data_IF_626411916158
#
_entry.id   IF_626411916158
#
_cell.length_a   1.000
_cell.length_b   1.000
_cell.length_c   1.000
_cell.angle_alpha   90.00
_cell.angle_beta   90.00
_cell.angle_gamma   90.00
#
_symmetry.space_group_name_H-M   'P 1'
#
loop_
_entity.id
_entity.type
_entity.pdbx_description
1 polymer ?
#
# COMPACT_ATOMS: atom_id res chain seq x y z
N UNK A 1 -29.00 23.17 -2.54
CA UNK A 1 -29.60 22.19 -3.20
C UNK A 1 -28.68 22.13 -4.48
N UNK A 2 -28.82 23.08 -5.53
CA UNK A 2 -28.36 22.98 -7.13
C UNK A 2 -26.60 22.24 -6.91
N UNK A 3 -25.68 22.93 -5.64
CA UNK A 3 -24.55 22.36 -5.80
C UNK A 3 -24.62 20.95 -5.73
N UNK A 4 -25.00 20.20 -4.65
CA UNK A 4 -24.78 18.81 -4.31
C UNK A 4 -25.83 18.17 -6.01
N UNK A 5 -26.35 18.51 -6.32
CA UNK A 5 -26.91 17.82 -7.77
C UNK A 5 -26.19 18.06 -8.51
N UNK A 6 -25.40 19.05 -9.23
CA UNK A 6 -24.62 19.14 -9.74
C UNK A 6 -23.54 18.37 -9.34
N UNK A 7 -22.66 17.75 -8.33
CA UNK A 7 -21.90 16.97 -7.84
C UNK A 7 -22.41 15.49 -7.90
N UNK A 8 -23.62 15.26 -7.91
CA UNK A 8 -23.76 14.10 -7.93
C UNK A 8 -23.95 13.70 -9.37
N UNK A 9 -24.48 14.64 -10.42
CA UNK A 9 -24.28 14.56 -11.75
C UNK A 9 -22.82 14.24 -12.39
N UNK A 10 -21.95 15.25 -12.37
CA UNK A 10 -20.67 14.66 -12.61
C UNK A 10 -20.45 13.47 -11.73
N UNK A 11 -20.48 12.88 -10.50
CA UNK A 11 -19.81 11.74 -10.25
C UNK A 11 -20.74 10.56 -11.05
N UNK A 12 -21.65 10.64 -11.55
CA UNK A 12 -22.33 9.59 -12.03
C UNK A 12 -21.58 9.76 -13.66
N UNK A 13 -21.60 10.38 -13.87
CA UNK A 13 -20.75 10.45 -15.64
C UNK A 13 -19.23 10.22 -15.47
N UNK A 14 -18.62 10.48 -14.28
CA UNK A 14 -17.11 10.04 -13.78
C UNK A 14 -17.24 8.78 -14.33
N UNK A 15 -18.46 7.85 -13.22
CA UNK A 15 -18.40 6.46 -13.30
C UNK A 15 -18.74 5.65 -14.31
N UNK A 16 -19.54 6.31 -14.74
CA UNK A 16 -19.96 5.64 -16.71
C UNK A 16 -19.00 5.64 -17.06
N UNK A 17 -18.35 6.89 -17.67
CA UNK A 17 -16.95 6.49 -18.35
C UNK A 17 -15.99 5.66 -17.78
N UNK A 18 -15.62 5.64 -16.72
CA UNK A 18 -14.88 4.79 -16.14
C UNK A 18 -15.04 3.03 -16.01
N UNK A 19 -16.26 2.69 -16.30
CA UNK A 19 -17.05 1.32 -16.42
C UNK A 19 -16.54 1.26 -18.18
N UNK A 20 -16.95 2.07 -19.07
CA UNK A 20 -16.75 1.84 -20.76
C UNK A 20 -15.30 1.81 -20.33
N UNK A 21 -14.17 2.87 -20.73
CA UNK A 21 -13.27 2.86 -19.97
C UNK A 21 -11.94 1.40 -19.82
N UNK A 22 -13.04 0.81 -18.69
CA UNK A 22 -13.03 -1.19 -18.24
C UNK A 22 -13.01 -2.07 -19.49
N UNK A 23 -14.74 -1.62 -19.45
CA UNK A 23 -14.96 -2.71 -21.01
C UNK A 23 -13.83 -2.32 -22.10
N UNK A 24 -13.60 -1.00 -22.76
CA UNK A 24 -12.67 -0.98 -23.78
C UNK A 24 -11.69 -1.75 -24.00
N UNK A 25 -10.76 -1.60 -22.45
CA UNK A 25 -9.75 -2.08 -22.18
C UNK A 25 -9.60 -3.56 -21.60
N UNK A 26 -10.56 -4.01 -21.47
CA UNK A 26 -10.86 -5.45 -20.66
C UNK A 26 -9.95 -6.46 -22.15
N UNK A 27 -10.01 -6.17 -23.15
CA UNK A 27 -9.88 -6.99 -24.71
C UNK A 27 -8.03 -6.71 -24.76
N UNK A 28 -7.68 -5.59 -23.73
CA UNK A 28 -5.92 -5.65 -24.39
C UNK A 28 -5.77 -5.79 -22.65
N UNK A 29 -6.01 -6.23 -21.88
CA UNK A 29 -5.41 -7.19 -20.66
C UNK A 29 -4.33 -7.75 -21.26
N UNK A 30 -2.98 -8.11 -20.76
CA UNK A 30 -1.95 -8.61 -20.67
C UNK A 30 -2.36 -10.26 -20.26
N UNK A 31 -1.56 -11.33 -21.04
CA UNK A 31 -1.95 -12.54 -20.83
C UNK A 31 -1.05 -12.55 -19.41
N UNK A 32 -1.63 -13.68 -18.19
CA UNK A 32 -1.64 -14.08 -16.77
C UNK A 32 -0.95 -15.56 -17.25
N UNK A 33 0.53 -15.55 -16.36
CA UNK A 33 0.52 -17.19 -16.17
C UNK A 33 -0.09 -17.69 -14.35
N UNK A 34 -0.31 -19.33 -14.45
CA UNK A 34 -1.33 -20.09 -13.88
C UNK A 34 -0.92 -19.64 -12.44
N UNK A 35 0.09 -19.47 -11.85
CA UNK A 35 0.52 -18.71 -10.56
C UNK A 35 -0.26 -17.13 -10.13
N UNK A 36 -0.31 -16.73 -11.53
CA UNK A 36 -0.62 -15.58 -11.39
C UNK A 36 -1.78 -15.05 -11.03
N UNK A 37 -2.86 -16.22 -11.62
CA UNK A 37 -4.35 -16.04 -11.62
C UNK A 37 -4.52 -15.86 -9.95
N UNK A 38 -4.27 -16.98 -8.93
CA UNK A 38 -4.20 -16.99 -7.82
C UNK A 38 -3.99 -15.64 -6.98
N UNK A 39 -2.91 -15.11 -6.99
CA UNK A 39 -2.69 -13.76 -6.89
C UNK A 39 -3.79 -12.84 -7.39
N UNK A 40 -4.09 -12.57 -8.26
CA UNK A 40 -5.37 -11.58 -9.35
C UNK A 40 -6.66 -12.47 -8.30
N UNK A 41 -7.15 -13.03 -8.02
CA UNK A 41 -8.31 -14.16 -7.08
C UNK A 41 -8.38 -13.65 -6.09
N UNK A 42 -7.35 -13.75 -4.78
CA UNK A 42 -7.23 -12.81 -3.51
C UNK A 42 -7.62 -11.44 -3.78
N UNK A 43 -6.83 -11.30 -4.16
CA UNK A 43 -7.13 -9.23 -4.69
C UNK A 43 -8.39 -9.22 -4.78
N UNK A 44 -8.98 -9.58 -6.01
CA UNK A 44 -10.87 -9.63 -6.02
C UNK A 44 -11.54 -10.47 -5.17
N UNK A 45 -11.30 -11.27 -4.40
CA UNK A 45 -11.61 -11.42 -3.13
C UNK A 45 -12.13 -10.71 -1.99
N UNK A 46 -10.43 -10.62 -1.41
CA UNK A 46 -10.60 -9.77 0.01
C UNK A 46 -9.74 -8.57 -0.21
N UNK A 47 -9.20 -8.32 -1.63
CA UNK A 47 -8.48 -6.91 -1.90
C UNK A 47 -7.04 -7.14 -1.56
N UNK A 48 -6.36 -8.09 -0.85
CA UNK A 48 -5.39 -8.09 -0.27
C UNK A 48 -4.67 -9.87 -0.77
N UNK A 49 -3.22 -9.89 -1.11
CA UNK A 49 -2.76 -11.10 -1.40
C UNK A 49 -0.92 -10.99 -0.46
N UNK A 50 -0.84 -12.28 0.23
CA UNK A 50 0.56 -12.21 0.94
C UNK A 50 0.87 -13.40 0.14
N UNK A 51 2.19 -12.78 0.16
CA UNK A 51 3.43 -14.45 -0.70
C UNK A 51 5.29 -13.51 0.42
N UNK A 52 5.84 -14.43 -0.85
CA UNK A 52 7.21 -13.83 -0.15
C UNK A 52 8.38 -13.48 -1.80
N UNK A 53 9.01 -12.82 -1.53
CA UNK A 53 9.76 -12.58 -2.61
C UNK A 53 10.69 -13.50 -3.15
N UNK A 54 10.90 -14.71 -2.93
CA UNK A 54 11.16 -15.71 -3.02
C UNK A 54 10.32 -16.27 -4.12
N UNK A 55 8.91 -16.06 -3.63
CA UNK A 55 7.51 -17.20 -4.40
C UNK A 55 7.63 -16.07 -5.69
N UNK A 56 7.31 -14.92 -5.62
CA UNK A 56 7.58 -13.58 -6.57
C UNK A 56 8.64 -14.29 -7.49
N UNK A 57 9.52 -14.52 -7.37
CA UNK A 57 11.26 -15.07 -7.97
C UNK A 57 11.57 -14.10 -9.37
N UNK A 58 11.29 -12.85 -8.84
CA UNK A 58 12.11 -11.48 -9.38
C UNK A 58 13.68 -11.62 -9.64
N UNK A 59 14.39 -11.68 -10.47
CA UNK A 59 15.63 -11.44 -11.13
C UNK A 59 16.29 -10.36 -10.48
N UNK A 60 15.51 -9.19 -10.37
CA UNK A 60 16.03 -8.11 -9.85
C UNK A 60 15.80 -7.62 -8.14
N UNK A 61 15.35 -9.03 -7.58
CA UNK A 61 14.95 -9.19 -6.15
C UNK A 61 16.42 -8.84 -5.39
N UNK A 62 17.64 -9.89 -5.98
CA UNK A 62 18.88 -9.43 -4.93
C UNK A 62 19.46 -8.16 -4.94
N UNK A 63 19.43 -7.86 -6.46
CA UNK A 63 19.94 -5.88 -6.04
C UNK A 63 18.78 -4.98 -5.80
N UNK A 64 17.65 -5.26 -5.36
CA UNK A 64 16.71 -4.63 -4.76
C UNK A 64 16.57 -4.68 -2.96
N UNK A 65 17.20 -5.74 -2.81
CA UNK A 65 17.57 -6.00 -1.43
C UNK A 65 19.20 -5.35 -0.74
N UNK A 66 20.24 -5.82 -1.50
CA UNK A 66 21.56 -4.86 -1.41
C UNK A 66 20.72 -3.55 -1.50
N UNK A 67 20.69 -2.61 -2.09
CA UNK A 67 20.11 -1.54 -2.28
C UNK A 67 19.46 -0.74 -0.76
N UNK A 68 17.88 -1.76 -0.37
CA UNK A 68 17.51 -1.35 0.93
C UNK A 68 18.15 -1.43 1.73
N UNK A 69 18.92 -2.42 1.95
CA UNK A 69 19.45 -2.76 3.26
C UNK A 69 20.94 -1.57 3.60
N UNK A 70 21.16 -0.81 2.59
CA UNK A 70 22.42 -0.26 2.00
C UNK A 70 22.15 1.40 2.47
N UNK A 71 20.96 1.54 1.92
CA UNK A 71 20.38 2.64 2.19
C UNK A 71 19.55 2.94 3.70
N UNK A 72 19.24 1.87 3.98
CA UNK A 72 18.38 1.77 5.41
C UNK A 72 19.85 2.12 6.59
N UNK A 73 20.54 1.97 6.55
CA UNK A 73 21.64 2.24 7.19
C UNK A 73 21.81 3.65 7.42
N UNK A 74 21.48 4.28 6.26
CA UNK A 74 21.47 5.74 6.75
C UNK A 74 20.46 6.27 7.57
N UNK A 75 18.93 5.51 7.81
CA UNK A 75 18.14 6.05 8.89
C UNK A 75 18.21 5.69 10.38
N UNK A 76 18.56 6.81 11.32
CA UNK A 76 18.57 6.71 12.40
C UNK A 76 18.02 5.08 13.50
N UNK A 77 19.44 4.92 14.32
CA UNK A 77 19.34 4.05 15.00
C UNK A 77 18.15 4.31 16.27
N UNK A 78 16.93 3.51 16.58
CA UNK A 78 16.06 3.37 17.34
C UNK A 78 16.69 3.98 18.92
N UNK A 79 17.57 4.76 19.48
CA UNK A 79 17.90 5.11 20.38
C UNK A 79 16.94 5.53 21.47
N UNK A 80 16.27 5.02 22.20
CA UNK A 80 15.08 5.03 22.91
C UNK A 80 15.16 6.69 23.56
N UNK A 81 14.71 7.67 23.29
CA UNK A 81 13.87 8.64 24.44
C UNK A 81 12.60 8.46 24.31
N UNK A 82 12.34 7.02 25.46
CA UNK A 82 10.61 6.60 25.49
C UNK A 82 9.84 7.97 26.05
N UNK A 83 10.61 9.22 25.81
CA UNK A 83 9.99 10.73 26.61
C UNK A 83 8.91 11.09 25.11
N UNK A 84 9.50 10.49 24.07
CA UNK A 84 9.21 11.26 22.91
C UNK A 84 8.52 10.44 21.66
N UNK A 85 7.32 10.44 21.71
CA UNK A 85 6.98 9.76 20.06
C UNK A 85 8.18 10.09 18.75
N UNK A 86 8.35 9.23 18.27
CA UNK A 86 8.93 9.51 16.72
C UNK A 86 8.00 9.02 15.60
N UNK A 87 8.43 9.82 14.29
CA UNK A 87 7.62 10.02 13.63
C UNK A 87 8.13 8.93 12.63
N UNK A 88 7.23 8.02 11.68
CA UNK A 88 8.34 7.39 10.85
C UNK A 88 9.34 7.99 9.67
N UNK A 89 10.79 7.59 9.92
CA UNK A 89 11.42 8.20 8.50
C UNK A 89 11.67 7.48 7.36
N UNK A 90 11.18 8.62 6.39
CA UNK A 90 10.67 7.98 5.16
C UNK A 90 11.72 8.73 3.89
N UNK A 91 12.12 7.28 3.05
CA UNK A 91 12.96 7.87 2.10
C UNK A 91 12.35 7.69 0.63
N UNK A 92 12.25 8.72 -0.56
CA UNK A 92 12.17 8.20 -1.77
C UNK A 92 12.95 7.58 -2.66
N UNK A 93 12.95 6.74 -2.71
CA UNK A 93 13.98 5.68 -3.68
C UNK A 93 13.50 5.12 -5.10
N UNK A 94 12.52 6.00 -5.43
CA UNK A 94 12.23 6.11 -6.85
C UNK A 94 13.07 6.11 -7.78
N UNK A 95 13.62 6.77 -7.83
CA UNK A 95 15.08 7.72 -9.06
C UNK A 95 15.82 6.43 -8.69
N UNK A 96 15.86 5.38 -8.06
CA UNK A 96 17.33 4.76 -7.64
C UNK A 96 17.05 3.74 -8.82
N UNK A 97 18.00 2.93 -10.09
CA UNK A 97 17.36 1.77 -10.81
C UNK A 97 17.14 0.93 -10.15
N UNK A 98 17.60 -0.19 -8.61
CA UNK A 98 17.29 -0.94 -8.11
C UNK A 98 15.73 -1.31 -7.75
N UNK A 99 15.27 0.12 -7.15
CA UNK A 99 13.89 -0.01 -6.70
C UNK A 99 13.10 0.30 -8.43
N UNK A 100 13.30 0.98 -9.13
CA UNK A 100 12.23 1.30 -10.73
C UNK A 100 12.83 0.19 -11.25
N UNK A 101 13.63 -0.42 -11.19
CA UNK A 101 13.54 -2.03 -11.70
C UNK A 101 12.55 -2.80 -11.23
N UNK A 102 12.64 -3.31 -9.79
CA UNK A 102 11.90 -4.10 -9.76
C UNK A 102 10.51 -3.93 -9.23
N UNK A 103 10.23 -3.07 -9.21
CA UNK A 103 8.89 -2.05 -9.41
C UNK A 103 8.03 -1.96 -10.54
N UNK A 104 9.05 -2.43 -11.51
CA UNK A 104 8.60 -2.47 -13.24
C UNK A 104 8.18 -3.42 -13.74
N UNK A 105 8.92 -4.45 -12.63
CA UNK A 105 8.82 -6.02 -12.95
C UNK A 105 7.58 -6.54 -14.41
N UNK A 106 7.73 -6.49 -15.40
CA UNK A 106 6.47 -6.77 -16.48
C UNK A 106 5.52 -7.66 -15.66
N UNK A 107 5.94 -8.92 -15.16
CA UNK A 107 5.48 -9.91 -15.04
C UNK A 107 4.48 -9.47 -13.65
N UNK A 108 4.95 -8.24 -12.61
CA UNK A 108 4.19 -7.62 -11.94
C UNK A 108 3.24 -6.52 -12.12
N UNK A 109 3.65 -6.01 -13.31
CA UNK A 109 2.65 -4.92 -13.77
C UNK A 109 1.34 -5.96 -14.80
N UNK A 110 1.83 -6.67 -15.32
CA UNK A 110 0.59 -7.46 -16.02
C UNK A 110 -0.50 -7.71 -14.80
N UNK A 111 0.13 -8.46 -13.51
CA UNK A 111 -0.64 -8.87 -12.11
C UNK A 111 -1.79 -7.19 -12.07
N UNK A 112 -0.57 -6.35 -12.09
CA UNK A 112 -1.88 -5.11 -11.45
C UNK A 112 -2.94 -4.51 -12.45
N UNK A 113 -2.07 -4.29 -13.67
CA UNK A 113 -3.00 -4.31 -14.54
C UNK A 113 -4.58 -4.87 -14.56
N UNK A 114 -4.72 -6.17 -14.45
CA UNK A 114 -5.44 -7.28 -14.80
C UNK A 114 -6.18 -6.64 -13.48
N UNK A 115 -5.92 -6.53 -12.44
CA UNK A 115 -6.38 -6.04 -10.96
C UNK A 115 -7.39 -4.98 -11.19
N UNK A 116 -6.93 -3.82 -11.75
CA UNK A 116 -7.46 -2.47 -11.95
C UNK A 116 -7.90 -2.37 -13.35
N UNK A 117 -7.59 -3.11 -14.08
CA UNK A 117 -8.50 -3.16 -15.38
C UNK A 117 -8.43 -2.25 -16.43
N UNK A 118 -7.13 -1.23 -16.28
CA UNK A 118 -6.99 -0.06 -16.86
C UNK A 118 -5.51 0.05 -17.14
N UNK A 119 -5.00 0.83 -18.00
CA UNK A 119 -3.50 1.00 -17.93
C UNK A 119 -2.91 1.36 -16.81
N UNK A 120 -1.64 1.07 -16.26
CA UNK A 120 -1.44 1.28 -14.94
C UNK A 120 0.03 2.49 -15.12
N UNK A 121 0.35 3.29 -14.12
CA UNK A 121 1.00 3.66 -13.66
C UNK A 121 1.35 3.23 -11.82
N UNK A 122 3.21 3.08 -12.15
CA UNK A 122 4.04 2.88 -11.07
C UNK A 122 4.39 4.16 -10.39
N UNK A 123 4.44 4.51 -8.95
CA UNK A 123 4.79 5.99 -8.95
C UNK A 123 5.71 5.94 -7.97
N UNK A 124 5.44 4.85 -7.74
CA UNK A 124 7.64 4.53 -6.88
C UNK A 124 7.40 3.85 -5.96
N UNK A 125 8.88 4.23 -4.97
CA UNK A 125 8.77 3.48 -3.68
C UNK A 125 9.32 4.50 -2.97
N UNK A 126 8.45 4.28 -1.46
CA UNK A 126 9.54 4.66 0.04
C UNK A 126 9.97 3.47 0.07
N UNK A 127 11.27 3.23 0.41
CA UNK A 127 11.84 3.26 2.19
C UNK A 127 11.29 4.17 3.74
N UNK A 128 11.01 2.91 4.41
CA UNK A 128 10.21 3.65 5.54
C UNK A 128 11.02 2.66 6.37
N UNK A 129 11.39 3.15 7.73
CA UNK A 129 11.68 2.94 9.00
C UNK A 129 10.19 3.50 9.70
N UNK A 130 9.70 2.64 10.64
CA UNK A 130 8.53 2.75 11.96
C UNK A 130 9.39 2.77 13.12
N UNK A 131 9.14 3.59 13.63
CA UNK A 131 9.93 3.31 15.25
C UNK A 131 9.14 3.01 16.19
N UNK A 132 9.26 2.83 17.23
CA UNK A 132 7.97 2.38 18.46
C UNK A 132 7.16 3.97 18.93
N UNK A 133 6.06 3.06 18.96
CA UNK A 133 4.64 4.36 18.95
C UNK A 133 3.85 3.54 20.32
N UNK A 134 3.25 4.59 21.37
CA UNK A 134 2.20 3.63 22.26
C UNK A 134 0.77 4.39 21.84
N UNK A 135 0.85 5.39 20.80
CA UNK A 135 -0.94 6.07 20.22
C UNK A 135 -0.95 5.97 18.76
N UNK A 136 -2.34 5.66 18.56
CA UNK A 136 -2.75 5.04 17.22
C UNK A 136 -2.89 7.07 16.83
N UNK A 137 -1.80 7.39 15.71
CA UNK A 137 -2.01 8.49 14.62
C UNK A 137 -1.63 8.19 13.56
N UNK A 138 -2.83 9.12 12.74
CA UNK A 138 -2.33 8.82 11.13
C UNK A 138 -2.45 7.58 10.34
N UNK A 139 -1.39 6.49 9.94
CA UNK A 139 -1.62 5.73 9.26
C UNK A 139 -2.32 4.35 10.50
N UNK A 140 -2.22 4.70 11.49
CA UNK A 140 -1.85 3.53 12.71
C UNK A 140 -3.84 3.48 12.87
N UNK A 141 -4.40 4.68 12.69
CA UNK A 141 -5.61 4.52 12.81
C UNK A 141 -6.71 3.70 11.59
N UNK A 142 -7.58 2.74 11.47
CA UNK A 142 -8.58 2.13 10.57
C UNK A 142 -8.75 3.10 9.06
N UNK A 143 -7.85 2.84 7.88
CA UNK A 143 -8.79 3.65 7.02
C UNK A 143 -8.67 3.22 5.59
N UNK A 144 -9.00 4.11 4.91
CA UNK A 144 -9.02 3.74 3.63
C UNK A 144 -8.40 4.57 2.54
N UNK A 145 -7.23 4.67 1.89
CA UNK A 145 -6.35 5.07 0.61
C UNK A 145 -7.68 5.68 -0.07
N UNK A 146 -7.24 6.67 -0.82
CA UNK A 146 -8.39 7.53 -1.85
C UNK A 146 -7.57 8.04 -3.18
N UNK A 147 -6.31 7.55 -3.31
CA UNK A 147 -5.42 7.69 -4.36
C UNK A 147 -5.84 7.76 -5.89
N UNK A 148 -7.38 6.68 -6.34
CA UNK A 148 -8.08 5.85 -6.88
C UNK A 148 -8.92 4.98 -6.90
N UNK A 149 -10.00 4.52 -7.91
CA UNK A 149 -11.08 3.37 -7.98
C UNK A 149 -10.17 2.46 -7.24
N UNK A 150 -9.49 1.96 -8.02
CA UNK A 150 -8.79 0.64 -7.61
C UNK A 150 -7.08 1.18 -7.61
N UNK A 151 -6.26 0.80 -6.61
CA UNK A 151 -5.24 0.87 -6.98
C UNK A 151 -4.50 0.00 -6.16
N UNK A 152 -3.32 -0.40 -6.44
CA UNK A 152 -2.24 -1.06 -5.63
C UNK A 152 -1.28 -0.84 -4.69
N UNK A 153 -0.98 -0.65 -3.20
CA UNK A 153 0.00 -0.76 -3.15
C UNK A 153 1.01 -1.93 -2.24
N UNK A 154 2.24 -2.30 -2.90
CA UNK A 154 2.79 -3.37 -2.16
C UNK A 154 3.97 -2.79 -1.19
N UNK A 155 3.42 -3.93 0.23
CA UNK A 155 4.89 -3.89 1.15
C UNK A 155 5.41 -5.04 1.25
N UNK A 156 6.89 -4.57 1.23
CA UNK A 156 7.40 -5.76 1.34
C UNK A 156 8.62 -5.28 2.54
N UNK A 157 8.64 -6.45 3.87
CA UNK A 157 8.85 -6.50 5.07
C UNK A 157 10.49 -6.59 4.53
N UNK A 158 11.24 -6.03 5.28
CA UNK A 158 12.85 -5.81 5.24
C UNK A 158 13.96 -6.41 6.34
N UNK A 159 12.71 -6.69 7.70
CA UNK A 159 13.11 -6.79 9.03
C UNK A 159 11.77 -8.30 9.15
N UNK A 160 12.16 -8.84 10.06
CA UNK A 160 10.95 -10.12 10.65
C UNK A 160 9.82 -9.31 10.91
N UNK A 161 8.47 -9.43 10.96
CA UNK A 161 7.70 -8.71 11.56
C UNK A 161 6.80 -9.39 12.52
N UNK A 162 6.95 -9.50 13.66
CA UNK A 162 5.79 -10.39 14.90
C UNK A 162 4.93 -9.03 15.42
N UNK A 163 4.42 -9.44 16.01
CA UNK A 163 3.37 -8.33 16.78
C UNK A 163 3.65 -7.19 17.61
N UNK A 164 4.82 -6.96 17.63
CA UNK A 164 6.38 -6.42 18.51
C UNK A 164 6.41 -5.49 17.78
N UNK A 165 6.46 -5.49 16.59
CA UNK A 165 7.12 -4.55 15.44
C UNK A 165 5.89 -4.05 14.42
N UNK A 166 4.60 -4.24 15.40
CA UNK A 166 3.33 -3.69 14.82
C UNK A 166 3.22 -4.07 13.11
N UNK A 167 2.57 -5.07 12.32
CA UNK A 167 2.01 -5.79 11.23
C UNK A 167 1.53 -5.21 10.73
N UNK A 168 1.35 -4.40 9.25
CA UNK A 168 -0.04 -4.06 8.40
C UNK A 168 -1.83 -5.62 9.28
N UNK A 169 -2.24 -4.91 9.89
CA UNK A 169 -3.92 -5.22 10.02
C UNK A 169 -4.85 -4.68 8.94
N UNK A 170 -5.85 -5.57 8.64
CA UNK A 170 -6.37 -5.70 7.85
C UNK A 170 -7.70 -6.05 7.90
N UNK A 171 -9.13 -5.67 7.65
CA UNK A 171 -10.48 -6.26 7.62
C UNK A 171 -10.41 -7.03 5.96
N UNK A 172 -10.97 -8.23 6.35
CA UNK A 172 -11.49 -9.13 4.68
C UNK A 172 -12.52 -8.36 4.14
N UNK A 173 -13.00 -8.27 3.13
CA UNK A 173 -13.40 -7.22 2.34
C UNK A 173 -14.68 -8.04 2.14
N UNK A 174 -15.13 -9.18 2.73
CA UNK A 174 -16.20 -9.82 2.40
C UNK A 174 -17.27 -9.72 3.74
N UNK A 175 -16.22 -9.05 5.23
CA UNK A 175 -16.98 -8.54 6.33
C UNK A 175 -17.26 -7.04 6.05
N UNK A 176 -16.71 -6.72 5.15
CA UNK A 176 -17.34 -5.00 4.60
C UNK A 176 -17.98 -4.68 3.17
N UNK A 177 -18.23 -5.95 2.84
CA UNK A 177 -19.06 -5.66 1.40
C UNK A 177 -20.61 -5.11 1.71
N UNK A 178 -21.02 -4.10 0.31
CA UNK A 178 -22.41 -3.58 0.11
C UNK A 178 -23.24 -3.93 0.89
N UNK A 179 -23.57 -5.62 1.12
CA UNK A 179 -24.47 -6.35 1.48
C UNK A 179 -24.48 -6.70 2.96
N UNK A 180 -23.47 -6.05 3.70
CA UNK A 180 -22.87 -6.16 5.00
C UNK A 180 -23.32 -5.06 5.52
N UNK A 181 -24.48 -5.14 7.15
CA UNK A 181 -24.36 -3.88 7.58
C UNK A 181 -23.03 -3.34 8.35
N UNK A 182 -22.25 -3.48 8.53
CA UNK A 182 -20.64 -3.73 9.02
C UNK A 182 -20.31 -2.33 7.93
N UNK A 183 -20.62 -2.95 6.52
CA UNK A 183 -20.04 -1.73 5.88
C UNK A 183 -20.90 -0.36 6.13
N UNK A 184 -21.92 -0.08 6.43
CA UNK A 184 -22.47 1.26 6.48
C UNK A 184 -22.15 1.91 7.74
N UNK A 185 -22.01 0.86 8.75
CA UNK A 185 -21.74 1.11 10.30
C UNK A 185 -20.00 2.00 10.06
N UNK A 186 -19.26 0.98 9.38
CA UNK A 186 -17.70 1.40 8.95
C UNK A 186 -17.65 2.44 8.86
N UNK A 187 -18.49 2.71 7.28
CA UNK A 187 -18.73 3.42 6.20
C UNK A 187 -19.02 5.42 6.74
N UNK A 188 -20.02 5.18 8.29
CA UNK A 188 -20.70 6.13 8.79
C UNK A 188 -19.10 6.73 9.46
N UNK A 189 -18.85 5.68 10.46
CA UNK A 189 -17.68 6.40 11.10
C UNK A 189 -16.24 6.99 10.74
N UNK A 190 -16.17 6.30 9.79
CA UNK A 190 -15.01 6.85 8.81
C UNK A 190 -15.43 8.21 8.18
N UNK A 191 -17.12 8.51 7.87
CA UNK A 191 -17.37 9.96 7.24
C UNK A 191 -17.17 10.44 8.32
N UNK A 192 -17.87 10.30 9.60
CA UNK A 192 -17.73 11.61 10.80
C UNK A 192 -16.46 11.83 11.29
N UNK A 193 -15.71 10.94 11.07
CA UNK A 193 -14.09 11.11 11.35
C UNK A 193 -13.13 11.92 10.39
N UNK A 194 -13.68 12.55 9.54
CA UNK A 194 -13.33 13.41 8.14
C UNK A 194 -12.76 12.37 7.43
N UNK A 195 -12.52 11.23 7.07
CA UNK A 195 -12.09 10.00 6.82
C UNK A 195 -10.11 10.10 6.82
N UNK A 196 -10.07 10.66 7.98
CA UNK A 196 -8.71 10.99 8.97
C UNK A 196 -8.13 9.20 9.54
N UNK A 197 -10.07 8.69 9.80
CA UNK A 197 -9.35 7.02 10.24
C UNK A 197 -10.43 7.12 11.87
N UNK A 198 -10.58 5.93 12.18
CA UNK A 198 -10.86 5.30 13.40
C UNK A 198 -10.37 4.50 14.13
N UNK A 199 -10.35 4.33 15.63
CA UNK A 199 -9.38 3.40 16.08
C UNK A 199 -10.03 2.09 16.66
N UNK A 200 -9.02 1.49 17.10
CA UNK A 200 -8.69 0.29 17.51
C UNK A 200 -10.26 -0.23 18.44
N UNK A 201 -10.99 1.06 18.99
CA UNK A 201 -12.30 0.96 19.94
C UNK A 201 -12.94 1.04 19.15
N UNK A 202 -13.14 2.01 18.11
CA UNK A 202 -14.36 2.77 17.40
C UNK A 202 -14.50 1.25 16.43
N UNK A 203 -13.91 0.23 15.78
CA UNK A 203 -13.65 -0.34 14.72
C UNK A 203 -14.13 -1.89 15.88
N UNK A 204 -13.70 -1.89 17.04
CA UNK A 204 -14.49 -3.10 17.85
C UNK A 204 -15.65 -3.29 17.59
N UNK A 205 -15.99 -2.13 18.16
CA UNK A 205 -17.85 -2.09 18.04
C UNK A 205 -18.51 -2.40 17.08
N UNK A 206 -17.96 -2.22 15.89
CA UNK A 206 -18.50 -2.78 14.81
C UNK A 206 -17.94 -4.35 14.21
N UNK A 207 -16.81 -4.33 13.93
CA UNK A 207 -16.26 -5.67 13.79
C UNK A 207 -15.42 -6.10 14.98
N UNK A 208 -16.03 -7.15 15.53
CA UNK A 208 -14.69 -7.82 16.51
C UNK A 208 -13.69 -8.01 16.27
N UNK A 209 -12.39 -7.54 17.41
CA UNK A 209 -10.69 -8.11 17.20
C UNK A 209 -10.77 -9.33 16.50
N UNK A 210 -11.06 -10.18 16.72
CA UNK A 210 -11.11 -11.65 16.18
C UNK A 210 -11.33 -11.70 15.17
N UNK A 211 -12.19 -10.83 14.11
CA UNK A 211 -12.06 -10.77 12.72
C UNK A 211 -10.88 -10.16 12.05
N UNK A 212 -9.78 -9.56 12.53
CA UNK A 212 -9.16 -8.50 11.80
C UNK A 212 -7.71 -9.43 11.60
N UNK A 213 -7.32 -9.44 10.91
CA UNK A 213 -6.42 -10.09 10.31
C UNK A 213 -4.65 -9.39 10.01
N UNK A 214 -4.21 -9.82 11.41
CA UNK A 214 -2.20 -9.45 11.01
C UNK A 214 -1.75 -9.89 10.05
N UNK A 215 -1.19 -9.41 9.75
CA UNK A 215 0.01 -9.47 8.28
C UNK A 215 1.54 -9.73 9.44
N UNK A 216 1.38 -10.84 9.65
CA UNK A 216 2.92 -11.36 10.35
C UNK A 216 4.16 -11.90 9.35
N UNK A 217 5.01 -11.54 9.50
CA UNK A 217 5.82 -12.20 8.68
C UNK A 217 7.40 -12.66 8.27
N UNK A 218 7.85 -13.37 8.27
CA UNK A 218 9.99 -13.52 7.64
C UNK A 218 10.19 -11.73 7.07
N UNK A 219 11.58 -11.34 7.28
CA UNK A 219 11.56 -10.98 6.23
C UNK A 219 11.89 -10.80 4.70
N UNK A 220 11.33 -10.65 3.94
CA UNK A 220 11.03 -10.48 2.46
C UNK A 220 9.69 -11.20 2.10
N UNK A 221 8.58 -11.09 3.30
CA UNK A 221 7.24 -10.89 3.28
C UNK A 221 7.00 -9.76 2.26
N UNK A 222 6.07 -10.27 1.30
CA UNK A 222 5.27 -9.57 0.67
C UNK A 222 3.71 -9.31 0.77
N UNK A 223 3.28 -7.95 1.14
CA UNK A 223 1.82 -7.75 1.51
C UNK A 223 1.59 -7.27 -0.39
N UNK A 224 0.60 -7.49 -1.03
CA UNK A 224 -0.04 -6.91 -2.13
C UNK A 224 -1.88 -6.64 -1.90
N UNK A 225 -1.62 -4.90 -1.72
CA UNK A 225 -3.27 -4.26 -1.37
C UNK A 225 -3.71 -3.81 -2.04
N UNK A 226 -4.84 -3.71 -2.16
CA UNK A 226 -6.03 -2.45 -2.48
C UNK A 226 -6.11 -2.02 -1.48
N UNK A 227 -5.69 -0.80 -0.85
CA UNK A 227 -6.18 -0.11 -0.10
C UNK A 227 -7.15 0.61 0.16
N UNK A 228 -7.83 0.79 -1.11
CA UNK A 228 -9.07 1.05 -0.95
C UNK A 228 -10.25 0.36 -0.81
N UNK A 229 -10.22 -1.26 -1.41
CA UNK A 229 -11.06 -2.09 -1.06
C UNK A 229 -10.73 -2.42 0.70
N UNK A 230 -9.56 -2.78 1.25
CA UNK A 230 -9.67 -3.26 2.63
C UNK A 230 -9.03 -2.15 3.28
N UNK A 231 -10.18 -2.37 4.01
CA UNK A 231 -9.96 -1.02 5.24
C UNK A 231 -8.70 -1.56 6.52
N UNK A 232 -7.73 -0.99 6.34
CA UNK A 232 -6.63 -1.67 6.82
C UNK A 232 -5.83 -0.42 7.94
N UNK A 233 -4.73 -0.58 8.71
CA UNK A 233 -3.88 -0.09 9.37
C UNK A 233 -2.27 -0.68 9.50
N UNK A 234 -1.47 0.69 10.40
CA UNK A 234 -0.65 -0.05 10.98
C UNK A 234 -0.60 -0.23 12.30
N UNK A 235 -0.54 -1.48 12.99
CA UNK A 235 -0.65 -1.81 14.75
C UNK A 235 0.19 -0.65 15.30
N UNK A 236 0.19 -0.29 16.91
CA UNK A 236 0.93 0.05 17.21
C UNK A 236 2.45 -0.86 17.85
N UNK A 237 3.17 -0.38 17.90
CA UNK A 237 4.65 -1.18 18.29
C UNK A 237 5.73 -0.72 19.26
N UNK A 238 6.45 -1.46 19.59
CA UNK A 238 7.51 -1.67 20.24
C UNK A 238 9.05 -1.63 20.16
N UNK A 239 9.06 -2.65 18.65
CA UNK A 239 10.36 -2.57 17.88
C UNK A 239 10.32 -1.88 17.13
N UNK A 240 11.03 -1.66 15.86
CA UNK A 240 11.15 -1.05 14.91
C UNK A 240 10.68 -1.97 13.54
N UNK A 241 9.84 -1.34 12.89
CA UNK A 241 9.86 -1.89 11.55
C UNK A 241 10.48 -1.23 10.35
N UNK A 242 11.18 -2.02 9.47
CA UNK A 242 11.59 -1.73 8.18
C UNK A 242 11.02 -2.12 7.12
N UNK A 243 11.02 -1.52 5.96
CA UNK A 243 9.71 -1.77 4.79
C UNK A 243 9.84 -0.79 3.58
N UNK A 244 9.52 -1.57 2.45
CA UNK A 244 9.13 -0.64 1.24
C UNK A 244 7.95 -0.54 1.01
N UNK A 245 7.35 0.39 0.56
CA UNK A 245 6.00 0.69 0.16
C UNK A 245 6.02 1.30 -1.05
N UNK A 246 5.55 0.56 -2.42
CA UNK A 246 4.97 0.79 -3.87
C UNK A 246 4.12 1.22 -3.75
N UNK A 247 3.37 2.20 -4.95
CA UNK A 247 2.10 2.66 -4.79
C UNK A 247 1.59 2.45 -6.94
N UNK A 248 0.68 1.83 -7.01
CA UNK A 248 0.31 1.81 -8.33
C UNK A 248 -1.21 2.05 -8.56
N UNK A 249 -1.73 3.05 -9.65
CA UNK A 249 -3.00 3.39 -9.79
C UNK A 249 -2.75 3.28 -11.25
N UNK A 250 -4.09 3.39 -11.52
CA UNK A 250 -4.72 4.15 -13.00
C UNK A 250 -3.91 5.09 -13.74
N UNK A 251 -3.42 4.95 -15.04
CA UNK A 251 -3.09 6.20 -15.70
C UNK A 251 -4.03 7.74 -15.59
N UNK A 252 -5.35 7.72 -15.11
CA UNK A 252 -5.96 8.63 -14.67
C UNK A 252 -6.53 8.39 -13.61
N UNK A 253 -6.07 8.85 -11.90
CA UNK A 253 -6.20 8.30 -11.02
C UNK A 253 -7.08 9.08 -10.58
N UNK A 254 -8.45 9.35 -9.63
CA UNK A 254 -8.98 10.16 -9.13
C UNK A 254 -8.42 11.18 -8.14
N UNK A 255 -7.34 11.19 -7.54
CA UNK A 255 -6.80 12.04 -6.75
C UNK A 255 -4.79 11.89 -7.08
N UNK A 256 -4.45 12.56 -8.15
CA UNK A 256 -3.32 12.63 -8.87
C UNK A 256 -2.36 13.34 -7.72
N UNK A 257 -2.87 14.28 -7.55
CA UNK A 257 -2.00 14.98 -6.47
C UNK A 257 -1.34 14.40 -4.79
N UNK A 258 -2.23 13.50 -4.53
CA UNK A 258 -1.70 12.53 -3.39
C UNK A 258 -0.71 11.84 -3.85
N UNK A 259 -0.35 10.91 -5.16
CA UNK A 259 0.32 9.97 -6.00
C UNK A 259 1.87 11.00 -5.98
N UNK A 260 1.88 12.42 -6.24
CA UNK A 260 3.13 12.87 -6.00
C UNK A 260 4.00 13.05 -5.13
N UNK A 261 3.79 12.41 -3.77
CA UNK A 261 5.14 11.97 -2.63
C UNK A 261 5.75 10.65 -2.96
N UNK A 262 5.40 10.00 -4.08
CA UNK A 262 6.52 9.17 -4.49
C UNK A 262 7.77 9.23 -5.55
N UNK A 263 7.66 11.07 -5.44
CA UNK A 263 8.60 11.58 -6.40
C UNK A 263 8.69 13.01 -6.20
N UNK A 264 8.22 13.97 -5.76
CA UNK A 264 8.61 15.15 -5.30
C UNK A 264 9.49 14.97 -4.04
N UNK A 265 9.29 16.40 -3.28
CA UNK A 265 10.58 16.52 -2.50
C UNK A 265 9.38 16.69 -0.95
N UNK A 266 8.53 16.18 -1.13
CA UNK A 266 7.46 15.69 0.16
C UNK A 266 8.29 14.45 1.69
N UNK A 267 9.26 13.59 0.82
CA UNK A 267 9.83 12.79 1.78
C UNK A 267 11.59 12.96 0.72
N UNK A 268 12.63 12.97 1.99
CA UNK A 268 14.13 13.33 1.55
C UNK A 268 14.82 11.88 0.65
N UNK A 269 15.14 12.05 0.09
CA UNK A 269 16.12 11.23 -0.70
C UNK A 269 17.48 10.85 0.50
N UNK A 270 17.88 9.41 -0.09
CA UNK A 270 18.86 9.24 1.07
C UNK A 270 20.41 9.59 0.19
N UNK A 271 21.39 9.60 1.15
CA UNK A 271 22.53 9.99 0.29
C UNK A 271 22.88 9.05 -0.32
N UNK A 272 23.77 8.87 -2.21
CA UNK A 272 24.43 7.98 -2.91
C UNK A 272 25.43 7.60 -2.43
N UNK A 273 25.40 5.96 -1.86
CA UNK A 273 26.85 5.75 -1.16
C UNK A 273 27.50 4.86 -2.70
N UNK A 274 29.25 5.52 -2.51
CA UNK A 274 30.00 5.50 -3.55
C UNK A 274 29.89 4.05 -4.25
N UNK A 275 29.69 3.33 -3.12
CA UNK A 275 29.60 1.43 -3.79
C UNK A 275 28.66 0.94 -4.47
N UNK A 276 27.71 2.15 -5.37
CA UNK A 276 26.91 1.91 -6.23
C UNK A 276 27.16 2.55 -7.59
N UNK A 277 28.56 3.30 -7.33
CA UNK A 277 29.05 3.93 -9.01
C UNK A 277 30.13 2.67 -9.88
N UNK A 278 30.47 2.22 -9.25
CA UNK A 278 31.60 1.09 -9.46
C UNK A 278 31.12 -0.41 -10.38
N UNK A 279 29.26 0.20 -11.31
CA UNK A 279 29.13 -1.10 -11.78
C UNK A 279 28.45 -0.33 -13.21
N UNK A 280 28.55 0.98 -13.18
CA UNK A 280 28.66 1.18 -14.78
C UNK A 280 29.60 1.85 -15.41
N UNK A 281 30.65 1.04 -16.16
CA UNK A 281 31.54 1.14 -16.87
C UNK A 281 31.87 0.17 -18.01
#
# INVERSE_FOLDING_TARGET
MLIKIKRKISSLGSELVYRLALLKHAANLPALEASDRKILDDLKCDGIHITTLAELGFDSTPELLKAAYGYSSQMESGNHDDSKEKFPQVYTVTYLPEFATWGSEKRLLNIIENYIGLPIIFHGVHLRKDFPNRNQFGTQLWHKDAEDRRMIKIIIYLNDVEEKHGPFEYIPASLTSLFRLNYYRTYYKLWQSGHLGITDEELNEIIPKEAWKSCTGSAGTVIIVDPKKAIHHGTSRTEDRLTLFSCYTSTSPDRPEVCTQYRDNTFPRPKLTETVSNSAI
#
